data_IF_788723456166
#
_entry.id   IF_788723456166
#
_cell.length_a   1.000
_cell.length_b   1.000
_cell.length_c   1.000
_cell.angle_alpha   90.00
_cell.angle_beta   90.00
_cell.angle_gamma   90.00
#
_symmetry.space_group_name_H-M   'P 1'
#
loop_
_entity.id
_entity.type
_entity.pdbx_description
1 polymer ?
#
# COMPACT_ATOMS: atom_id res chain seq x y z
N UNK A 1 -8.18 -4.56 -9.92
CA UNK A 1 -8.14 -4.87 -8.22
C UNK A 1 -9.50 -5.32 -8.23
N UNK A 2 -11.09 -6.25 -9.15
CA UNK A 2 -12.08 -6.77 -8.96
C UNK A 2 -11.13 -8.06 -8.84
N UNK A 3 -9.79 -8.46 -10.13
CA UNK A 3 -9.78 -9.47 -10.08
C UNK A 3 -8.99 -10.82 -9.01
N UNK A 4 -8.78 -9.98 -7.68
CA UNK A 4 -8.14 -10.35 -6.60
C UNK A 4 -8.97 -11.15 -5.37
N UNK A 5 -10.35 -10.87 -6.01
CA UNK A 5 -11.16 -11.09 -5.10
C UNK A 5 -11.88 -12.93 -6.14
N UNK A 6 -12.26 -12.12 -7.10
CA UNK A 6 -12.17 -13.53 -7.81
C UNK A 6 -11.92 -14.79 -7.42
N UNK A 7 -10.14 -14.61 -7.78
CA UNK A 7 -9.65 -15.70 -7.62
C UNK A 7 -9.88 -16.58 -6.11
N UNK A 8 -10.06 -16.13 -5.01
CA UNK A 8 -10.55 -16.43 -3.54
C UNK A 8 -11.62 -17.30 -3.90
N UNK A 9 -12.44 -16.91 -4.24
CA UNK A 9 -13.67 -17.66 -4.73
C UNK A 9 -13.44 -18.77 -5.82
N UNK A 10 -12.55 -19.41 -6.79
CA UNK A 10 -13.12 -20.21 -7.63
C UNK A 10 -11.97 -21.27 -7.56
N UNK A 11 -11.26 -21.89 -6.44
CA UNK A 11 -10.48 -23.10 -6.43
C UNK A 11 -11.39 -23.82 -4.99
N UNK A 12 -12.43 -24.68 -5.66
CA UNK A 12 -12.96 -25.50 -5.00
C UNK A 12 -14.19 -26.49 -5.42
N UNK A 13 -13.77 -26.44 -6.77
CA UNK A 13 -15.35 -27.59 -7.45
C UNK A 13 -14.58 -28.01 -8.80
N UNK A 14 -13.42 -28.83 -8.56
CA UNK A 14 -13.79 -30.26 -9.69
C UNK A 14 -12.71 -31.07 -9.12
N UNK A 15 -13.69 -32.29 -9.47
CA UNK A 15 -13.25 -33.91 -9.23
C UNK A 15 -14.27 -35.03 -10.28
N UNK A 16 -13.49 -35.96 -10.48
CA UNK A 16 -12.51 -36.20 -11.53
C UNK A 16 -12.59 -37.19 -12.65
N UNK A 17 -12.02 -37.02 -13.58
CA UNK A 17 -12.24 -37.22 -15.26
C UNK A 17 -11.64 -38.27 -15.15
N UNK A 18 -12.34 -39.65 -15.58
CA UNK A 18 -12.08 -40.77 -15.82
C UNK A 18 -12.18 -41.38 -17.15
N UNK A 19 -10.40 -41.85 -17.40
CA UNK A 19 -9.73 -42.35 -19.07
C UNK A 19 -9.55 -43.54 -18.65
N UNK A 20 -10.57 -44.09 -19.58
CA UNK A 20 -10.03 -45.84 -20.16
C UNK A 20 -9.67 -45.90 -21.30
N UNK A 21 -8.87 -46.93 -21.59
CA UNK A 21 -8.55 -47.53 -22.42
C UNK A 21 -7.01 -47.27 -23.18
N UNK A 22 -6.36 -48.62 -23.08
CA UNK A 22 -5.33 -49.30 -24.46
C UNK A 22 -4.83 -50.29 -24.21
N UNK A 23 -5.51 -51.35 -24.89
CA UNK A 23 -4.48 -52.50 -25.66
C UNK A 23 -4.11 -53.71 -25.15
N UNK A 24 -3.97 -54.44 -25.06
CA UNK A 24 -3.34 -56.18 -24.79
C UNK A 24 -2.06 -56.10 -25.34
N UNK A 25 -0.80 -56.61 -24.93
CA UNK A 25 0.16 -57.18 -25.41
C UNK A 25 0.96 -58.55 -24.84
N UNK A 26 0.26 -59.90 -25.07
CA UNK A 26 0.93 -61.21 -25.05
C UNK A 26 2.51 -61.42 -24.18
N UNK A 27 2.45 -61.83 -22.97
CA UNK A 27 2.98 -63.02 -23.03
C UNK A 27 3.14 -64.05 -21.41
N UNK A 28 2.86 -65.60 -22.32
CA UNK A 28 2.63 -66.55 -20.99
C UNK A 28 4.07 -66.64 -20.05
N UNK A 29 3.76 -66.90 -18.63
CA UNK A 29 4.94 -67.12 -17.71
C UNK A 29 3.87 -66.40 -16.47
N UNK A 30 3.71 -67.71 -15.52
CA UNK A 30 2.75 -67.96 -14.00
C UNK A 30 3.13 -66.70 -13.31
N UNK A 31 1.95 -65.81 -13.75
CA UNK A 31 2.19 -64.23 -12.75
C UNK A 31 0.55 -64.30 -12.57
N UNK A 32 0.97 -64.26 -10.89
CA UNK A 32 -0.67 -64.43 -10.62
C UNK A 32 -1.41 -62.86 -11.38
N UNK A 33 -1.78 -62.88 -11.67
CA UNK A 33 -2.53 -61.66 -12.44
C UNK A 33 -3.13 -60.82 -11.55
N UNK A 34 -2.90 -60.23 -11.18
CA UNK A 34 -3.73 -59.31 -10.41
C UNK A 34 -4.95 -58.60 -11.14
N UNK A 35 -5.97 -59.55 -11.95
CA UNK A 35 -7.07 -58.63 -12.36
C UNK A 35 -8.14 -59.28 -11.27
N UNK A 36 -8.19 -58.36 -10.43
CA UNK A 36 -9.59 -58.42 -9.03
C UNK A 36 -10.14 -57.69 -10.45
N UNK A 37 -11.35 -58.76 -11.23
CA UNK A 37 -12.57 -58.67 -11.54
C UNK A 37 -13.32 -58.16 -10.69
N UNK A 38 -14.32 -57.47 -10.96
CA UNK A 38 -15.51 -57.05 -10.28
C UNK A 38 -15.97 -57.72 -9.24
N UNK A 39 -15.35 -59.08 -9.09
CA UNK A 39 -15.74 -59.80 -7.76
C UNK A 39 -14.37 -60.59 -7.17
N UNK A 40 -13.91 -59.47 -6.96
CA UNK A 40 -12.87 -59.72 -6.07
C UNK A 40 -13.24 -60.64 -4.36
N UNK A 41 -12.52 -61.56 -3.75
CA UNK A 41 -13.03 -61.92 -2.58
C UNK A 41 -12.83 -60.72 -1.58
N UNK A 42 -14.18 -60.99 -0.62
CA UNK A 42 -14.39 -59.41 0.31
C UNK A 42 -12.90 -58.98 1.03
N UNK A 43 -12.09 -59.45 0.97
CA UNK A 43 -10.41 -59.32 1.37
C UNK A 43 -9.85 -58.45 0.41
N UNK A 44 -9.51 -58.53 -0.67
CA UNK A 44 -9.41 -57.78 -1.95
C UNK A 44 -10.19 -56.31 -2.03
N UNK A 45 -11.28 -56.17 -1.89
CA UNK A 45 -12.08 -55.34 -1.60
C UNK A 45 -12.11 -54.03 -0.76
N UNK A 46 -11.86 -54.75 0.49
CA UNK A 46 -11.50 -54.15 1.91
C UNK A 46 -10.18 -53.77 1.99
N UNK A 47 -8.90 -54.27 1.27
CA UNK A 47 -7.60 -53.70 0.96
C UNK A 47 -7.45 -52.89 0.03
N UNK A 48 -8.36 -52.48 -1.01
CA UNK A 48 -8.35 -51.74 -1.70
C UNK A 48 -9.09 -50.21 -1.12
N UNK A 49 -9.76 -50.65 0.00
CA UNK A 49 -10.80 -49.29 0.61
C UNK A 49 -9.62 -48.85 1.49
N UNK A 50 -8.78 -49.70 1.98
CA UNK A 50 -7.85 -49.32 2.83
C UNK A 50 -6.69 -48.20 2.66
N UNK A 51 -6.39 -48.73 1.66
CA UNK A 51 -5.65 -48.67 0.50
C UNK A 51 -5.31 -47.06 0.36
N UNK A 52 -6.87 -46.89 -0.50
CA UNK A 52 -7.37 -45.47 -0.84
C UNK A 52 -7.03 -44.53 -0.20
N UNK A 53 -7.69 -45.14 1.80
CA UNK A 53 -7.53 -44.13 2.76
C UNK A 53 -6.67 -44.15 3.38
N UNK A 54 -5.45 -44.77 3.25
CA UNK A 54 -4.27 -44.15 3.44
C UNK A 54 -3.55 -43.59 2.56
N UNK A 55 -3.45 -43.44 1.32
CA UNK A 55 -3.01 -42.62 0.40
C UNK A 55 -3.91 -41.27 0.91
N UNK A 56 -4.74 -40.89 1.06
CA UNK A 56 -5.46 -39.71 1.46
C UNK A 56 -4.72 -39.25 2.73
N UNK A 57 -4.18 -40.01 4.06
CA UNK A 57 -3.80 -39.58 4.45
C UNK A 57 -1.87 -39.16 4.55
N UNK A 58 -1.60 -40.08 3.45
CA UNK A 58 -0.26 -39.40 3.24
C UNK A 58 -0.22 -37.75 2.31
N UNK A 59 -1.59 -37.98 1.46
CA UNK A 59 -1.55 -36.87 1.14
C UNK A 59 -2.05 -35.26 2.14
N UNK A 60 -3.02 -35.85 3.07
CA UNK A 60 -3.06 -34.60 3.54
C UNK A 60 -1.72 -34.30 4.77
N UNK A 61 -1.05 -35.58 5.14
CA UNK A 61 0.43 -35.43 5.78
C UNK A 61 1.01 -34.35 4.83
N UNK A 62 1.51 -34.73 3.86
CA UNK A 62 2.39 -33.72 2.78
C UNK A 62 1.93 -32.47 2.58
N UNK A 63 0.29 -31.88 2.34
CA UNK A 63 0.04 -30.76 3.05
C UNK A 63 0.26 -29.63 3.91
N UNK A 64 0.24 -30.67 5.15
CA UNK A 64 0.13 -29.76 6.64
C UNK A 64 1.88 -29.55 6.56
N UNK A 65 2.93 -30.83 6.06
CA UNK A 65 3.89 -30.09 6.34
C UNK A 65 4.90 -30.42 5.24
N UNK A 66 4.62 -29.59 4.46
CA UNK A 66 5.65 -29.60 3.38
C UNK A 66 7.21 -29.44 3.30
N UNK A 67 8.20 -30.30 2.81
CA UNK A 67 9.38 -30.68 3.13
C UNK A 67 9.63 -31.96 4.55
N UNK A 68 8.97 -32.36 5.01
CA UNK A 68 9.42 -33.33 5.99
C UNK A 68 8.47 -34.30 6.16
N UNK A 69 9.12 -35.83 6.24
CA UNK A 69 8.41 -36.92 6.19
C UNK A 69 7.37 -36.94 6.33
N UNK A 70 6.04 -37.20 6.34
CA UNK A 70 4.67 -37.88 6.70
C UNK A 70 4.72 -38.66 8.04
N UNK A 71 4.20 -38.15 8.85
CA UNK A 71 3.90 -38.29 10.23
C UNK A 71 3.06 -39.42 9.83
N UNK A 72 3.33 -40.94 10.72
CA UNK A 72 2.69 -41.87 10.45
C UNK A 72 1.45 -41.92 10.86
N UNK A 73 1.15 -40.92 12.01
CA UNK A 73 0.12 -41.13 12.88
C UNK A 73 -1.05 -40.16 12.20
N UNK A 74 -2.20 -41.08 12.40
CA UNK A 74 -3.44 -40.74 11.50
C UNK A 74 -4.22 -39.72 12.95
N UNK A 75 -4.38 -39.90 14.07
CA UNK A 75 -4.41 -38.58 14.71
C UNK A 75 -4.51 -37.22 15.05
N UNK A 76 -2.73 -37.35 14.67
CA UNK A 76 -2.08 -36.12 14.98
C UNK A 76 -2.02 -35.29 13.85
N UNK A 77 -2.24 -36.30 12.34
CA UNK A 77 -2.56 -36.03 11.27
C UNK A 77 -3.71 -34.98 11.27
N UNK A 78 -5.20 -35.28 11.78
CA UNK A 78 -6.04 -34.66 11.34
C UNK A 78 -6.46 -33.24 12.66
N UNK A 79 -5.66 -33.65 13.76
CA UNK A 79 -5.73 -32.54 14.55
C UNK A 79 -4.77 -31.72 14.01
N UNK A 80 -3.70 -31.86 13.60
CA UNK A 80 -2.67 -30.45 12.51
C UNK A 80 -3.42 -29.83 11.25
N UNK A 81 -4.62 -31.10 10.87
CA UNK A 81 -5.56 -30.42 9.58
C UNK A 81 -6.68 -29.25 9.82
N UNK A 82 -6.93 -29.57 11.32
CA UNK A 82 -8.11 -28.95 11.82
C UNK A 82 -7.21 -27.91 12.47
N UNK A 83 -6.16 -27.67 13.07
CA UNK A 83 -5.53 -26.65 13.08
C UNK A 83 -5.35 -25.53 12.77
N UNK A 84 -4.80 -26.10 11.53
CA UNK A 84 -4.39 -25.63 10.52
C UNK A 84 -5.06 -25.00 9.45
N UNK A 85 -6.46 -25.68 9.42
CA UNK A 85 -7.76 -24.81 8.67
C UNK A 85 -8.45 -23.42 9.89
N UNK A 86 -8.56 -23.78 10.83
CA UNK A 86 -8.88 -23.11 12.00
C UNK A 86 -7.82 -21.02 11.75
N UNK A 87 -5.94 -21.85 11.59
CA UNK A 87 -5.00 -20.79 11.34
C UNK A 87 -5.46 -20.08 9.90
N UNK A 88 -5.83 -20.58 9.03
CA UNK A 88 -5.85 -19.94 7.60
C UNK A 88 -7.28 -19.37 7.18
N UNK A 89 -8.43 -19.81 8.06
CA UNK A 89 -9.88 -19.04 8.59
C UNK A 89 -9.48 -18.11 9.19
N UNK A 90 -8.72 -17.52 9.97
CA UNK A 90 -8.41 -16.70 10.28
C UNK A 90 -7.27 -15.82 9.76
N UNK A 91 -7.01 -16.00 9.39
CA UNK A 91 -5.88 -14.78 8.84
C UNK A 91 -7.07 -14.48 7.35
N UNK A 92 -7.61 -15.47 6.91
CA UNK A 92 -8.26 -14.97 5.69
C UNK A 92 -9.13 -13.84 5.71
N UNK A 93 -9.98 -14.08 6.96
CA UNK A 93 -10.67 -13.42 7.69
C UNK A 93 -9.73 -11.83 8.06
N UNK A 94 -8.63 -11.73 8.96
CA UNK A 94 -8.04 -10.89 9.11
C UNK A 94 -7.47 -10.00 7.47
N UNK A 95 -7.19 -10.67 6.41
CA UNK A 95 -6.62 -10.24 5.21
C UNK A 95 -8.09 -9.04 4.87
N UNK A 96 -9.22 -10.15 5.02
CA UNK A 96 -10.20 -9.31 4.26
C UNK A 96 -10.88 -7.97 4.75
N UNK A 97 -10.74 -8.02 6.30
CA UNK A 97 -10.73 -6.69 6.77
C UNK A 97 -9.95 -5.60 6.57
N UNK A 98 -8.40 -6.24 6.48
CA UNK A 98 -7.02 -5.51 6.02
C UNK A 98 -7.80 -5.04 4.79
N UNK A 99 -8.10 -5.37 3.81
CA UNK A 99 -8.39 -4.85 2.40
C UNK A 99 -9.48 -4.16 2.66
N UNK A 100 -10.39 -4.21 3.09
CA UNK A 100 -12.00 -3.54 3.47
C UNK A 100 -11.44 -2.19 4.00
N UNK A 101 -10.57 -1.86 4.98
CA UNK A 101 -10.02 -0.70 5.58
C UNK A 101 -9.46 0.10 4.84
N UNK A 102 -8.54 -0.43 3.98
CA UNK A 102 -7.37 -0.22 2.93
C UNK A 102 -7.94 0.19 1.96
N UNK A 103 -9.44 0.02 1.82
CA UNK A 103 -10.18 0.69 0.74
C UNK A 103 -11.16 1.63 1.25
N UNK A 104 -11.04 1.47 2.29
CA UNK A 104 -11.79 2.94 2.89
C UNK A 104 -11.16 3.98 2.71
N UNK A 105 -9.68 4.02 3.35
CA UNK A 105 -8.99 4.68 3.27
C UNK A 105 -8.65 5.37 2.04
N UNK A 106 -8.56 4.50 0.62
CA UNK A 106 -8.65 4.78 -0.54
C UNK A 106 -9.40 5.93 -0.87
N UNK A 107 -10.42 5.49 -0.57
CA UNK A 107 -11.62 6.05 -0.86
C UNK A 107 -12.17 8.05 0.04
N UNK A 108 -11.55 7.49 1.03
CA UNK A 108 -11.34 8.95 1.65
C UNK A 108 -9.82 9.91 1.44
N UNK A 109 -9.02 9.40 1.23
CA UNK A 109 -7.90 10.02 0.38
C UNK A 109 -8.72 10.83 -1.22
N UNK A 110 -9.28 10.00 -1.63
CA UNK A 110 -10.07 10.32 -2.96
C UNK A 110 -10.49 11.91 -2.61
N UNK A 111 -11.62 11.53 -1.77
CA UNK A 111 -12.27 12.30 -1.59
C UNK A 111 -11.73 13.64 -1.05
N UNK A 112 -10.54 13.27 -0.07
CA UNK A 112 -9.78 14.84 0.80
C UNK A 112 -8.98 15.24 -0.63
N UNK A 113 -8.37 15.14 -1.75
CA UNK A 113 -7.97 15.05 -2.88
C UNK A 113 -8.69 15.89 -3.52
N UNK A 114 -10.09 15.58 -3.39
CA UNK A 114 -11.03 16.08 -4.13
C UNK A 114 -11.45 17.79 -3.70
N UNK A 115 -11.46 17.83 -2.51
CA UNK A 115 -12.20 18.65 -1.58
C UNK A 115 -10.95 19.98 -2.17
N UNK A 116 -9.38 19.15 -1.74
CA UNK A 116 -8.86 20.47 -2.01
C UNK A 116 -8.27 20.84 -3.07
N UNK A 117 -8.72 20.25 -4.53
CA UNK A 117 -8.56 20.77 -5.47
C UNK A 117 -9.72 22.23 -5.48
N UNK A 118 -11.05 21.73 -5.30
CA UNK A 118 -11.84 22.39 -5.42
C UNK A 118 -11.49 23.74 -4.30
N UNK A 119 -10.82 23.93 -3.27
CA UNK A 119 -10.71 24.62 -2.18
C UNK A 119 -9.58 25.68 -3.04
N UNK A 120 -8.80 25.16 -3.89
CA UNK A 120 -7.52 25.62 -4.66
C UNK A 120 -8.25 26.30 -5.82
N UNK A 121 -8.92 26.14 -6.26
CA UNK A 121 -9.84 26.75 -7.39
C UNK A 121 -10.53 27.70 -6.79
N UNK A 122 -11.41 27.84 -5.72
CA UNK A 122 -12.00 29.00 -5.09
C UNK A 122 -11.21 29.51 -4.87
N UNK A 123 -9.87 29.54 -3.99
CA UNK A 123 -8.28 30.54 -3.65
C UNK A 123 -8.11 30.96 -4.98
N UNK A 124 -7.97 30.28 -5.93
CA UNK A 124 -7.17 31.16 -7.24
C UNK A 124 -8.61 32.31 -7.60
N UNK A 125 -9.63 31.82 -7.77
CA UNK A 125 -10.54 32.88 -8.30
C UNK A 125 -10.61 34.20 -7.50
N UNK A 126 -10.53 34.06 -5.58
CA UNK A 126 -10.86 34.83 -5.38
C UNK A 126 -9.50 35.63 -5.53
N UNK A 127 -8.41 35.62 -5.24
CA UNK A 127 -7.01 36.00 -5.32
C UNK A 127 -7.53 36.95 -6.77
N UNK A 128 -7.53 36.37 -7.76
CA UNK A 128 -7.90 37.15 -8.89
C UNK A 128 -8.66 38.24 -8.86
N UNK A 129 -9.87 38.13 -8.19
CA UNK A 129 -10.79 39.04 -8.23
C UNK A 129 -10.19 40.40 -7.65
N UNK A 130 -9.42 39.82 -6.01
CA UNK A 130 -8.83 40.98 -5.38
C UNK A 130 -7.51 41.62 -6.13
N UNK A 131 -6.57 40.86 -7.02
CA UNK A 131 -5.60 41.44 -7.88
C UNK A 131 -6.62 42.57 -8.99
N UNK A 132 -7.45 42.11 -9.29
CA UNK A 132 -8.56 42.84 -10.70
C UNK A 132 -9.11 43.93 -9.32
N UNK A 133 -9.54 44.20 -8.12
CA UNK A 133 -9.59 45.45 -7.49
C UNK A 133 -8.84 46.50 -6.99
N UNK A 134 -7.73 45.51 -6.84
CA UNK A 134 -6.38 46.47 -6.76
C UNK A 134 -5.98 47.39 -7.53
N UNK A 135 -5.79 46.46 -8.73
CA UNK A 135 -5.61 46.81 -9.84
C UNK A 135 -6.18 48.44 -10.44
N UNK A 136 -7.58 47.97 -10.11
CA UNK A 136 -8.84 49.05 -10.38
C UNK A 136 -8.57 50.44 -9.23
N UNK A 137 -8.31 50.25 -8.30
CA UNK A 137 -8.15 51.41 -7.19
C UNK A 137 -6.83 51.80 -7.48
N UNK A 138 -5.46 50.98 -7.67
CA UNK A 138 -4.47 52.08 -8.08
C UNK A 138 -4.56 52.90 -9.33
N UNK A 139 -4.82 52.41 -10.44
CA UNK A 139 -5.45 53.21 -11.44
C UNK A 139 -6.13 54.26 -11.64
N UNK A 140 -6.76 54.57 -10.69
CA UNK A 140 -7.28 55.73 -10.53
C UNK A 140 -7.02 57.09 -8.82
N UNK A 141 -5.71 56.24 -8.54
CA UNK A 141 -5.17 57.32 -7.63
C UNK A 141 -4.08 57.95 -8.32
N UNK A 142 -3.84 57.90 -9.58
CA UNK A 142 -3.09 58.83 -10.66
C UNK A 142 -3.46 59.89 -11.26
N UNK A 143 -4.17 60.46 -10.34
CA UNK A 143 -5.06 61.62 -10.91
C UNK A 143 -5.23 62.80 -9.93
N UNK A 144 -4.61 62.82 -8.82
CA UNK A 144 -4.73 63.47 -7.69
C UNK A 144 -3.23 64.15 -8.05
N UNK A 145 -3.28 66.23 -8.29
CA UNK A 145 -2.34 66.78 -8.41
C UNK A 145 -2.13 67.22 -6.57
N UNK A 146 -0.76 66.86 -6.21
CA UNK A 146 -0.06 67.54 -5.19
C UNK A 146 0.25 68.68 -5.14
N UNK A 147 -0.59 69.04 -3.83
CA UNK A 147 0.07 70.82 -3.63
C UNK A 147 1.77 71.08 -3.46
N UNK A 148 2.18 72.04 -4.10
CA UNK A 148 3.13 72.83 -3.83
C UNK A 148 4.38 72.17 -2.70
N UNK A 149 5.25 72.05 -3.28
CA UNK A 149 6.31 72.39 -1.82
C UNK A 149 7.08 73.43 -2.08
N UNK A 150 7.11 74.37 -1.27
CA UNK A 150 8.00 75.70 -0.59
C UNK A 150 9.41 74.99 -0.85
N UNK A 151 10.47 75.90 -1.34
CA UNK A 151 11.29 75.77 -0.97
C UNK A 151 12.13 76.59 -0.25
N UNK A 152 13.01 76.00 0.99
CA UNK A 152 13.32 76.64 2.07
C UNK A 152 14.86 77.17 1.81
N UNK A 153 15.09 78.30 1.74
CA UNK A 153 16.54 78.67 1.87
C UNK A 153 17.58 78.75 2.75
N UNK A 154 18.32 78.19 2.82
CA UNK A 154 19.77 78.55 3.75
C UNK A 154 20.89 77.05 3.75
N UNK A 155 22.07 77.56 2.58
CA UNK A 155 23.13 76.48 2.60
C UNK A 155 24.09 77.36 3.48
N UNK A 156 24.65 76.21 4.42
CA UNK A 156 25.75 76.44 4.95
C UNK A 156 26.69 75.54 4.50
N UNK A 157 28.17 75.84 4.10
CA UNK A 157 29.35 74.91 3.85
C UNK A 157 30.12 74.36 5.10
N UNK A 158 30.27 72.93 5.57
CA UNK A 158 30.89 72.62 7.00
C UNK A 158 31.43 71.06 6.30
N UNK A 159 32.43 70.24 6.50
CA UNK A 159 33.01 69.21 6.26
C UNK A 159 32.81 67.82 7.06
N UNK A 160 32.70 66.86 6.34
CA UNK A 160 33.53 65.30 7.20
C UNK A 160 32.87 65.14 7.95
N UNK A 161 31.77 64.07 8.26
CA UNK A 161 32.15 62.67 8.28
C UNK A 161 31.42 61.58 7.19
N UNK A 162 32.01 60.94 6.31
CA UNK A 162 31.33 60.19 5.67
C UNK A 162 30.44 59.08 5.77
N UNK A 163 29.12 59.19 6.60
CA UNK A 163 28.03 58.21 6.76
C UNK A 163 27.61 57.82 5.38
N UNK A 164 27.94 56.52 4.44
CA UNK A 164 27.32 55.90 3.63
C UNK A 164 25.88 55.76 4.06
N UNK A 165 25.11 56.91 3.75
CA UNK A 165 23.28 56.93 3.46
C UNK A 165 23.46 56.40 2.24
N UNK A 166 23.50 55.41 1.85
CA UNK A 166 23.21 54.50 0.86
C UNK A 166 21.67 54.51 0.82
N UNK A 167 20.84 54.82 0.09
CA UNK A 167 19.16 54.83 -0.03
C UNK A 167 19.31 52.99 -0.83
N UNK A 168 19.29 52.32 0.39
CA UNK A 168 19.02 51.66 0.82
C UNK A 168 17.47 50.77 -0.14
N UNK A 169 17.06 50.80 -1.39
CA UNK A 169 16.28 50.29 -2.43
C UNK A 169 15.73 49.22 -1.61
N UNK A 170 15.42 48.60 -0.65
CA UNK A 170 15.42 47.63 -0.01
C UNK A 170 14.30 46.67 -1.09
N UNK A 171 14.47 45.82 -1.89
CA UNK A 171 13.48 44.61 -2.46
C UNK A 171 12.68 44.18 -0.86
N UNK A 172 11.05 44.46 -1.24
CA UNK A 172 10.78 43.49 -0.17
C UNK A 172 10.33 42.18 -0.53
N UNK A 173 11.02 41.23 -0.17
CA UNK A 173 11.38 39.83 -0.96
C UNK A 173 12.41 39.19 -0.18
N UNK A 174 11.68 38.41 0.78
CA UNK A 174 12.25 36.92 1.25
C UNK A 174 13.26 37.12 2.43
N UNK A 175 12.55 37.38 3.90
CA UNK A 175 13.39 37.01 5.05
C UNK A 175 12.49 36.11 6.10
N UNK A 176 12.15 35.08 5.66
CA UNK A 176 11.06 34.30 6.06
C UNK A 176 11.87 32.98 7.15
N UNK A 177 13.24 33.23 7.39
CA UNK A 177 14.00 32.51 8.39
C UNK A 177 14.89 32.92 9.14
N UNK A 178 14.81 33.55 9.65
CA UNK A 178 15.27 34.20 10.87
C UNK A 178 14.80 34.60 12.23
N UNK A 179 13.71 33.57 12.57
CA UNK A 179 13.24 33.12 14.19
C UNK A 179 13.73 31.30 14.28
N UNK A 180 14.78 31.44 14.36
CA UNK A 180 15.13 30.30 16.08
C UNK A 180 16.05 30.68 16.30
N UNK A 181 16.31 30.87 17.87
CA UNK A 181 17.86 31.18 18.64
C UNK A 181 18.30 30.02 18.26
N UNK A 182 19.51 29.67 18.78
CA UNK A 182 20.26 28.39 18.56
C UNK A 182 20.45 27.74 19.21
N UNK A 183 19.91 27.84 20.88
CA UNK A 183 19.60 27.15 21.55
C UNK A 183 17.80 26.48 21.90
N UNK A 184 17.21 26.44 20.93
CA UNK A 184 16.16 25.98 20.65
C UNK A 184 15.98 24.31 19.21
N UNK A 185 17.53 24.46 18.91
CA UNK A 185 17.47 23.51 18.12
C UNK A 185 18.45 21.85 18.68
N UNK A 186 17.51 21.16 19.86
CA UNK A 186 18.29 19.64 19.95
C UNK A 186 18.73 18.96 18.51
N UNK A 187 19.62 18.62 18.67
CA UNK A 187 19.82 17.75 17.55
C UNK A 187 20.26 16.40 18.12
N UNK A 188 20.58 16.26 19.28
CA UNK A 188 20.76 14.95 19.75
C UNK A 188 19.76 13.81 19.95
N UNK A 189 18.74 14.03 18.72
CA UNK A 189 18.07 12.76 18.37
C UNK A 189 18.12 12.87 16.86
N UNK A 190 19.45 13.62 16.03
CA UNK A 190 19.54 13.56 14.54
C UNK A 190 19.66 12.03 13.68
N UNK A 191 20.84 11.08 14.87
CA UNK A 191 21.60 10.08 14.92
C UNK A 191 20.39 8.52 14.96
N UNK A 192 19.35 8.71 14.97
CA UNK A 192 18.10 8.16 15.49
C UNK A 192 17.43 8.13 14.25
N UNK A 193 17.11 8.98 13.31
CA UNK A 193 16.45 9.59 12.29
C UNK A 193 16.87 9.14 11.10
N UNK A 194 18.40 8.89 10.82
CA UNK A 194 19.18 8.54 9.72
C UNK A 194 19.37 7.01 9.53
N UNK A 195 19.17 6.79 8.66
CA UNK A 195 19.12 4.99 8.02
C UNK A 195 21.24 5.18 8.04
N UNK A 196 21.81 3.79 8.66
CA UNK A 196 23.09 4.00 8.35
C UNK A 196 23.30 3.79 6.99
N UNK A 197 24.59 4.88 7.03
CA UNK A 197 25.21 5.43 5.59
C UNK A 197 26.23 3.95 5.56
N UNK A 198 25.86 3.01 4.44
CA UNK A 198 27.13 1.55 4.01
C UNK A 198 28.37 1.94 4.19
#
# INVERSE_FOLDING_TARGET
MCFLVIFLSVEFDDLPENLDDVKENHSRKRMRSGLCSASGSKACREKMRRDRLNDRFLELGSILEPGRPPKMDKAIILIDALRMMTQLRSEAQKLKKSCEDLQEKINELKAEKNELRDEKQRLKTEKENIVQQVKALSSQAGFLPHPSAIPAPFAAPGQVVGSKLMPFIGYPGVSMWQFMPPAAVDTSQDHVLRPPVA
#
